data_IF_391008182930
#
_entry.id   IF_391008182930
#
_cell.length_a   1.000
_cell.length_b   1.000
_cell.length_c   1.000
_cell.angle_alpha   90.00
_cell.angle_beta   90.00
_cell.angle_gamma   90.00
#
_symmetry.space_group_name_H-M   'P 1'
#
loop_
_entity.id
_entity.type
_entity.pdbx_description
1 polymer ?
#
# COMPACT_ATOMS: atom_id res chain seq x y z
N UNK A 1 -8.21 -23.59 1.77
CA UNK A 1 -6.38 -23.81 0.59
C UNK A 1 -5.81 -23.63 1.61
N UNK A 2 -4.27 -24.21 1.02
CA UNK A 2 -3.24 -25.12 1.58
C UNK A 2 -2.44 -23.86 2.12
N UNK A 3 -2.36 -22.20 1.89
CA UNK A 3 -2.03 -21.09 1.98
C UNK A 3 -2.23 -20.34 3.42
N UNK A 4 -3.72 -20.38 3.33
CA UNK A 4 -4.47 -19.50 4.36
C UNK A 4 -3.91 -19.36 5.88
N UNK A 5 -3.45 -20.41 6.18
CA UNK A 5 -2.84 -19.97 7.26
C UNK A 5 -1.48 -19.07 7.68
N UNK A 6 -0.57 -19.60 6.34
CA UNK A 6 0.35 -18.41 6.54
C UNK A 6 -0.33 -17.05 6.41
N UNK A 7 -1.03 -16.65 5.31
CA UNK A 7 -1.14 -15.25 5.13
C UNK A 7 -2.21 -14.63 6.38
N UNK A 8 -2.67 -15.86 7.23
CA UNK A 8 -3.86 -15.91 8.51
C UNK A 8 -2.28 -15.22 9.47
N UNK A 9 -1.28 -15.68 9.78
CA UNK A 9 -0.19 -15.49 10.32
C UNK A 9 0.65 -14.19 10.39
N UNK A 10 0.89 -13.89 8.92
CA UNK A 10 1.67 -12.60 8.21
C UNK A 10 0.47 -11.48 8.59
N UNK A 11 -0.53 -11.54 8.77
CA UNK A 11 -1.77 -10.58 9.35
C UNK A 11 -1.69 -10.51 10.52
N UNK A 12 -1.66 -11.60 11.85
CA UNK A 12 -1.31 -10.96 13.14
C UNK A 12 -0.05 -10.24 12.88
N UNK A 13 1.08 -10.76 12.72
CA UNK A 13 2.36 -9.81 12.51
C UNK A 13 2.41 -8.71 12.20
N UNK A 14 1.77 -8.40 10.97
CA UNK A 14 1.45 -6.79 10.60
C UNK A 14 0.42 -5.93 11.31
N UNK A 15 -0.75 -6.90 11.69
CA UNK A 15 -1.28 -5.91 12.69
C UNK A 15 -0.45 -5.54 14.29
N UNK A 16 0.20 -6.51 14.61
CA UNK A 16 0.81 -6.28 16.34
C UNK A 16 2.29 -5.45 15.65
N UNK A 17 2.36 -5.32 14.32
CA UNK A 17 3.45 -4.54 14.13
C UNK A 17 3.16 -2.99 13.94
N UNK A 18 1.64 -2.97 13.61
CA UNK A 18 1.52 -1.81 13.25
C UNK A 18 1.03 -0.88 14.90
N UNK A 19 0.59 -1.65 15.25
CA UNK A 19 0.14 -1.57 16.56
C UNK A 19 1.41 -0.75 17.77
N UNK A 20 2.33 -1.35 17.80
CA UNK A 20 3.63 -1.65 18.18
C UNK A 20 4.10 0.10 17.78
N UNK A 21 4.30 0.02 16.21
CA UNK A 21 4.81 1.75 15.82
C UNK A 21 3.95 2.75 15.99
N UNK A 22 2.76 2.34 16.42
CA UNK A 22 1.76 3.56 16.53
C UNK A 22 1.61 3.88 17.87
N UNK A 23 2.18 2.77 18.88
CA UNK A 23 2.66 3.28 20.58
C UNK A 23 3.54 3.93 20.64
N UNK A 24 4.73 3.28 19.62
CA UNK A 24 5.88 4.31 19.78
C UNK A 24 6.27 5.12 19.30
N UNK A 25 4.98 5.96 17.95
CA UNK A 25 4.89 6.96 17.67
C UNK A 25 3.69 7.40 17.26
N UNK A 26 2.67 7.91 18.43
CA UNK A 26 1.43 8.33 17.67
C UNK A 26 1.50 9.01 16.87
N UNK A 27 2.49 10.01 16.32
CA UNK A 27 2.04 10.42 14.73
C UNK A 27 2.18 9.81 13.79
N UNK A 28 2.52 8.48 14.10
CA UNK A 28 2.51 7.73 12.64
C UNK A 28 1.38 7.57 11.94
N UNK A 29 1.67 8.13 10.55
CA UNK A 29 0.46 8.08 9.13
C UNK A 29 -0.17 6.84 9.29
N UNK A 30 -1.30 6.50 8.82
CA UNK A 30 -1.66 5.25 8.59
C UNK A 30 -1.02 4.53 7.80
N UNK A 31 -0.84 3.47 8.72
CA UNK A 31 -0.37 2.20 7.76
C UNK A 31 -1.40 1.35 7.26
N UNK A 32 -0.72 0.73 6.02
CA UNK A 32 -1.28 -0.39 5.28
C UNK A 32 -0.38 -1.67 4.99
N UNK A 33 -0.89 -2.80 4.68
CA UNK A 33 -0.70 -4.49 4.65
C UNK A 33 -0.93 -4.94 3.56
N UNK A 34 -0.31 -5.08 2.48
CA UNK A 34 -0.52 -5.60 1.47
C UNK A 34 0.78 -6.16 0.53
N UNK A 35 0.48 -7.09 -0.78
CA UNK A 35 0.71 -7.10 -1.45
C UNK A 35 1.30 -6.49 -3.02
N UNK A 36 2.17 -6.96 -3.94
CA UNK A 36 1.93 -6.25 -5.02
C UNK A 36 0.92 -7.37 -5.57
N UNK A 37 0.49 -6.90 -6.46
CA UNK A 37 -0.43 -8.56 -7.83
C UNK A 37 0.55 -8.76 -8.61
N UNK A 38 1.36 -8.32 -9.06
CA UNK A 38 2.60 -9.05 -9.96
C UNK A 38 3.87 -8.31 -8.83
N UNK A 39 4.64 -9.71 -7.99
CA UNK A 39 5.51 -9.46 -7.20
C UNK A 39 6.79 -9.40 -8.39
N UNK A 40 7.37 -8.13 -7.74
CA UNK A 40 8.73 -8.24 -8.18
C UNK A 40 10.55 -9.07 -7.42
N UNK A 41 9.50 -10.30 -6.56
CA UNK A 41 10.79 -10.57 -6.32
C UNK A 41 9.69 -12.21 -6.31
N UNK A 42 10.32 -13.30 -5.95
CA UNK A 42 10.25 -14.47 -6.94
C UNK A 42 9.49 -14.99 -4.99
N UNK A 43 10.05 -14.53 -4.01
CA UNK A 43 9.41 -15.01 -2.62
C UNK A 43 8.48 -13.95 -2.10
N UNK A 44 6.81 -14.83 -1.28
CA UNK A 44 6.37 -14.21 -1.34
C UNK A 44 6.48 -13.19 0.07
N UNK A 45 6.21 -11.80 0.13
CA UNK A 45 6.45 -10.96 0.65
C UNK A 45 5.62 -9.82 1.01
N UNK A 46 4.92 -9.81 2.60
CA UNK A 46 4.20 -8.96 2.86
C UNK A 46 4.59 -7.13 2.70
N UNK A 47 4.20 -6.30 2.19
CA UNK A 47 4.67 -5.09 2.69
C UNK A 47 4.07 -4.67 3.83
N UNK A 48 4.45 -4.14 4.88
CA UNK A 48 3.64 -3.09 6.22
C UNK A 48 4.33 -1.30 5.46
N UNK A 49 3.68 -0.69 5.46
CA UNK A 49 4.27 0.74 5.16
C UNK A 49 3.32 1.72 5.43
N UNK A 50 3.92 2.62 6.25
CA UNK A 50 3.09 4.21 6.23
C UNK A 50 2.53 4.66 4.70
N UNK A 51 1.16 5.93 4.67
CA UNK A 51 0.69 5.93 4.22
C UNK A 51 1.09 7.51 3.58
N UNK A 52 2.64 8.06 3.90
CA UNK A 52 2.87 9.53 3.84
C UNK A 52 3.88 9.12 2.54
N UNK A 53 4.42 8.32 1.79
CA UNK A 53 4.73 8.75 1.06
C UNK A 53 6.52 9.07 0.66
N UNK A 54 6.60 9.41 1.81
CA UNK A 54 8.01 10.21 2.22
C UNK A 54 9.34 9.86 2.49
N UNK A 55 9.89 9.50 1.22
CA UNK A 55 11.00 8.41 1.16
C UNK A 55 12.06 8.98 0.10
N UNK A 56 13.31 9.25 0.01
CA UNK A 56 14.09 9.47 -0.70
C UNK A 56 14.07 8.57 -1.70
N UNK A 57 14.17 7.08 -1.52
CA UNK A 57 14.10 5.74 -2.09
C UNK A 57 12.80 5.72 -3.51
N UNK A 58 11.86 6.75 -3.13
CA UNK A 58 10.44 6.62 -3.99
C UNK A 58 10.81 7.57 -5.23
N UNK A 59 11.33 6.83 -6.26
CA UNK A 59 12.23 7.44 -7.24
C UNK A 59 11.56 7.89 -8.93
N UNK A 60 10.48 6.65 -8.67
CA UNK A 60 9.91 6.29 -10.09
C UNK A 60 8.60 6.73 -9.98
N UNK A 61 7.87 7.04 -10.90
CA UNK A 61 6.27 6.91 -11.08
C UNK A 61 5.85 5.31 -11.35
N UNK A 62 6.72 4.27 -11.19
CA UNK A 62 6.55 3.41 -10.86
C UNK A 62 6.56 2.56 -9.37
N UNK A 63 7.66 3.08 -9.17
CA UNK A 63 7.68 2.51 -7.34
C UNK A 63 6.71 3.10 -6.81
N UNK A 64 5.86 4.57 -7.35
CA UNK A 64 4.93 4.99 -6.34
C UNK A 64 3.34 4.59 -6.81
N UNK A 65 2.88 4.34 -7.92
CA UNK A 65 2.41 3.68 -8.62
C UNK A 65 1.64 2.55 -8.22
N UNK A 66 3.20 1.64 -7.65
CA UNK A 66 3.15 -0.09 -7.13
C UNK A 66 2.71 0.08 -5.97
N UNK A 67 2.19 1.03 -5.05
CA UNK A 67 2.15 1.27 -3.85
C UNK A 67 0.33 1.94 -3.76
N UNK A 68 0.53 2.91 -4.49
CA UNK A 68 -0.83 4.20 -4.77
C UNK A 68 -1.91 3.70 -5.66
N UNK A 69 -2.09 2.22 -6.11
CA UNK A 69 -3.09 2.29 -7.38
C UNK A 69 -3.48 0.43 -7.09
N UNK A 70 -4.19 -0.01 -7.04
CA UNK A 70 -4.84 -1.30 -7.19
C UNK A 70 -4.02 -2.74 -7.71
N UNK A 71 -2.52 -2.27 -7.88
CA UNK A 71 -1.69 -3.12 -8.01
C UNK A 71 -1.21 -3.50 -6.76
N UNK A 72 -1.48 -2.13 -5.68
CA UNK A 72 -1.60 -3.13 -4.13
C UNK A 72 -2.57 -3.38 -3.59
N UNK A 73 -2.44 -4.79 -3.59
CA UNK A 73 -3.70 -5.36 -3.12
C UNK A 73 -3.70 -5.62 -1.33
N UNK A 74 -4.31 -5.23 -0.52
CA UNK A 74 -4.58 -5.43 0.69
C UNK A 74 -4.65 -6.79 1.37
N UNK A 75 -3.69 -6.91 2.11
CA UNK A 75 -3.64 -8.18 2.92
C UNK A 75 -5.53 -8.88 3.25
N UNK A 76 -6.12 -8.34 3.66
CA UNK A 76 -7.39 -8.55 4.18
C UNK A 76 -8.37 -9.37 2.28
N UNK A 77 -8.14 -8.68 1.40
CA UNK A 77 -8.81 -8.75 0.29
C UNK A 77 -8.11 -9.98 -0.21
N UNK A 78 -6.66 -10.58 -0.18
CA UNK A 78 -6.18 -11.25 -0.59
C UNK A 78 -7.08 -12.26 0.42
N UNK A 79 -7.32 -12.24 1.57
CA UNK A 79 -7.50 -13.43 2.34
C UNK A 79 -9.59 -13.94 1.47
N UNK A 80 -9.71 -12.90 1.42
CA UNK A 80 -11.17 -12.69 1.23
C UNK A 80 -11.07 -13.45 -0.06
N UNK A 81 -10.37 -12.88 -1.28
CA UNK A 81 -10.18 -14.09 -2.39
C UNK A 81 -9.78 -15.35 -2.13
N UNK A 82 -9.16 -15.81 -1.30
CA UNK A 82 -8.51 -17.29 -0.90
C UNK A 82 -9.72 -17.63 -0.52
N UNK A 83 -10.41 -17.39 0.91
CA UNK A 83 -11.59 -17.87 1.13
C UNK A 83 -12.54 -18.37 0.22
N UNK A 84 -12.99 -17.04 -0.62
CA UNK A 84 -14.06 -17.33 -1.40
C UNK A 84 -13.51 -18.39 -2.62
N UNK A 85 -12.77 -18.70 -3.27
CA UNK A 85 -12.76 -19.30 -4.72
C UNK A 85 -11.19 -20.33 -4.25
N UNK A 86 -10.74 -20.47 -3.19
CA UNK A 86 -9.72 -21.17 -3.09
C UNK A 86 -8.14 -20.97 -3.64
N UNK A 87 -8.81 -19.68 -4.14
CA UNK A 87 -7.46 -18.94 -5.35
C UNK A 87 -7.17 -17.45 -4.97
N UNK A 88 -6.53 -16.66 -5.65
CA UNK A 88 -6.23 -15.33 -6.27
C UNK A 88 -5.85 -15.37 -7.73
N UNK A 89 -7.49 -14.67 -8.35
CA UNK A 89 -6.68 -14.86 -9.86
C UNK A 89 -6.32 -13.18 -10.07
N UNK A 90 -4.94 -13.26 -10.76
CA UNK A 90 -4.41 -12.19 -11.50
C UNK A 90 -3.94 -11.90 -12.35
N UNK A 91 -4.41 -11.44 -13.72
CA UNK A 91 -4.46 -11.11 -14.38
C UNK A 91 -3.09 -9.90 -14.39
N UNK A 92 -1.85 -10.72 -14.86
CA UNK A 92 -0.64 -9.74 -14.64
C UNK A 92 -0.64 -8.97 -15.76
N UNK A 93 -1.46 -8.84 -17.12
CA UNK A 93 -0.68 -8.06 -17.96
C UNK A 93 -1.49 -6.66 -17.94
N UNK A 94 -3.17 -6.90 -17.04
CA UNK A 94 -3.72 -5.71 -17.04
C UNK A 94 -3.34 -5.55 -15.55
N UNK A 95 -2.59 -6.07 -14.58
CA UNK A 95 -1.88 -5.25 -13.27
C UNK A 95 -0.88 -4.43 -13.52
N UNK A 96 0.03 -4.85 -14.23
CA UNK A 96 1.32 -3.72 -14.93
C UNK A 96 0.65 -3.29 -15.38
N UNK A 97 -0.39 -2.77 -16.55
CA UNK A 97 -0.77 -1.62 -17.34
C UNK A 97 -0.55 -0.56 -16.01
N UNK A 98 -1.32 -0.78 -15.07
CA UNK A 98 -1.72 -0.09 -13.46
C UNK A 98 -0.28 1.13 -13.01
N UNK A 99 0.32 0.40 -13.63
CA UNK A 99 1.95 1.00 -13.15
C UNK A 99 2.53 1.94 -14.44
N UNK A 100 1.93 2.13 -15.09
CA UNK A 100 1.80 3.15 -16.34
C UNK A 100 1.24 4.47 -16.31
N UNK A 101 -0.20 3.90 -15.39
CA UNK A 101 -1.17 4.35 -15.41
C UNK A 101 -1.08 6.15 -15.00
N UNK A 102 -2.12 7.39 -14.55
CA UNK A 102 -1.00 8.69 -14.41
C UNK A 102 -1.23 8.67 -12.63
N UNK A 103 -0.53 8.84 -12.34
CA UNK A 103 0.00 9.22 -10.89
C UNK A 103 -0.82 10.03 -10.29
N UNK A 104 -2.03 9.48 -9.26
CA UNK A 104 -2.90 10.41 -8.33
C UNK A 104 -2.37 9.75 -6.83
N UNK A 105 -2.82 10.68 -6.09
CA UNK A 105 -2.81 10.84 -4.79
C UNK A 105 -3.80 10.01 -4.60
N UNK A 106 -3.67 9.10 -3.84
CA UNK A 106 -4.90 7.77 -3.26
C UNK A 106 -5.74 8.82 -1.87
N UNK A 107 -5.48 10.00 -1.36
CA UNK A 107 -5.90 10.92 -0.42
C UNK A 107 -6.62 11.99 -0.73
N UNK A 108 -6.06 12.50 -1.74
CA UNK A 108 -6.91 13.91 -2.32
C UNK A 108 -7.34 13.79 -3.92
N UNK A 109 -7.16 12.57 -4.61
CA UNK A 109 -7.15 12.34 -5.60
C UNK A 109 -6.41 13.04 -7.08
N UNK A 110 -5.51 14.12 -6.28
CA UNK A 110 -4.66 15.39 -7.46
C UNK A 110 -3.74 14.10 -7.84
N UNK A 111 -3.45 14.89 -9.56
CA UNK A 111 -3.08 14.17 -10.29
C UNK A 111 -1.68 15.16 -10.08
N UNK A 112 -0.83 13.96 -10.52
CA UNK A 112 0.76 14.13 -10.32
C UNK A 112 1.54 14.35 -11.43
N UNK A 113 1.81 15.30 -11.98
CA UNK A 113 2.32 15.56 -13.47
C UNK A 113 3.94 14.35 -13.49
N UNK A 114 4.62 14.40 -12.30
CA UNK A 114 5.86 14.07 -12.56
C UNK A 114 6.39 13.85 -10.85
N UNK A 115 7.10 13.32 -10.55
CA UNK A 115 7.68 12.91 -9.25
C UNK A 115 8.46 14.15 -8.66
N UNK A 116 8.96 15.27 -8.58
CA UNK A 116 8.95 16.13 -8.08
C UNK A 116 7.62 16.84 -7.58
N UNK A 117 6.55 17.27 -8.58
CA UNK A 117 5.32 17.88 -8.04
C UNK A 117 4.84 16.55 -7.10
N UNK A 118 5.01 15.54 -7.37
CA UNK A 118 4.34 14.14 -6.16
C UNK A 118 5.18 14.58 -4.71
N UNK A 119 6.56 14.59 -4.91
CA UNK A 119 7.90 15.31 -3.63
C UNK A 119 7.11 16.11 -3.05
N UNK A 120 6.73 17.28 -3.59
CA UNK A 120 6.24 18.85 -3.15
C UNK A 120 4.74 18.72 -2.62
N UNK A 121 4.13 17.38 -2.97
CA UNK A 121 2.62 17.70 -2.91
C UNK A 121 2.94 16.66 -1.18
N UNK A 122 3.68 15.37 -1.28
CA UNK A 122 3.71 14.98 0.34
C UNK A 122 4.22 15.48 1.00
N UNK A 123 5.09 16.73 0.65
CA UNK A 123 5.59 17.64 1.48
C UNK A 123 5.21 18.52 2.62
N UNK A 124 3.71 18.60 1.46
CA UNK A 124 2.86 19.77 2.17
C UNK A 124 2.12 19.88 3.18
N UNK A 125 1.74 21.15 4.33
CA UNK A 125 1.16 20.88 5.11
C UNK A 125 -0.29 20.07 4.64
N UNK A 126 -1.02 20.54 3.69
CA UNK A 126 -2.42 20.18 2.98
C UNK A 126 -2.34 18.32 2.83
N UNK A 127 -1.52 17.85 2.45
CA UNK A 127 -1.21 16.18 2.96
C UNK A 127 -1.00 15.82 3.96
N UNK A 128 -0.43 16.53 4.75
CA UNK A 128 -0.35 16.25 6.31
C UNK A 128 -1.56 16.01 6.94
N UNK A 129 -2.17 17.17 6.43
CA UNK A 129 -3.65 17.04 6.97
C UNK A 129 -4.44 16.28 6.68
N UNK A 130 -4.28 15.42 5.37
CA UNK A 130 -5.14 14.50 5.05
C UNK A 130 -4.55 12.74 5.72
N UNK A 131 -3.51 12.58 5.95
CA UNK A 131 -3.03 12.11 6.77
C UNK A 131 -3.54 11.82 8.17
N UNK A 132 -3.80 12.77 8.98
CA UNK A 132 -3.75 13.03 10.29
C UNK A 132 -5.76 12.68 9.98
N UNK A 133 -6.53 13.47 9.69
CA UNK A 133 -7.42 13.02 9.47
C UNK A 133 -8.12 11.39 9.34
N UNK A 134 -7.29 10.92 8.08
CA UNK A 134 -7.57 9.29 8.21
C UNK A 134 -7.06 8.39 9.29
N UNK A 135 -6.31 9.48 10.48
CA UNK A 135 -5.70 8.11 11.15
C UNK A 135 -6.63 8.19 12.14
N UNK A 136 -7.84 8.63 12.30
CA UNK A 136 -9.10 8.77 13.15
C UNK A 136 -9.95 7.86 12.70
N UNK A 137 -9.87 7.23 10.97
CA UNK A 137 -11.36 6.42 11.02
C UNK A 137 -10.70 5.20 11.00
N UNK A 138 -9.82 4.61 11.45
CA UNK A 138 -8.86 3.30 11.80
C UNK A 138 -9.20 2.78 13.21
#
# INVERSE_FOLDING_TARGET
PAHAPMLLRMRELARWLQARLREASPSMPPMRAGFHAVPSMRQLHLHVLSSDFSSACLKSKRHYNSFATDFFVPLDAVLGQLGAHGRVAIDAFAEEAKLKAEMRCMLSGRVLKNMPALKEHVASEAYRALLRGRADEV
#
